data_IF_630610363954
#
_entry.id   IF_630610363954
#
_cell.length_a   1.000
_cell.length_b   1.000
_cell.length_c   1.000
_cell.angle_alpha   90.00
_cell.angle_beta   90.00
_cell.angle_gamma   90.00
#
_symmetry.space_group_name_H-M   'P 1'
#
loop_
_entity.id
_entity.type
_entity.pdbx_description
1 polymer ?
#
# COMPACT_ATOMS: atom_id res chain seq x y z
N UNK A 1 -22.08 -28.28 -20.64
CA UNK A 1 -20.85 -28.12 -20.23
C UNK A 1 -20.68 -27.79 -19.56
N UNK A 2 -20.49 -28.17 -18.00
CA UNK A 2 -20.28 -27.34 -16.42
C UNK A 2 -18.76 -26.50 -17.15
N UNK A 3 -18.88 -25.02 -16.94
CA UNK A 3 -17.78 -24.50 -16.71
C UNK A 3 -16.77 -25.34 -15.12
N UNK A 4 -15.83 -25.37 -15.47
CA UNK A 4 -14.66 -26.18 -14.62
C UNK A 4 -14.22 -24.99 -13.94
N UNK A 5 -15.10 -24.74 -12.23
CA UNK A 5 -14.35 -23.72 -11.68
C UNK A 5 -12.99 -23.53 -11.47
N UNK A 6 -12.36 -22.91 -12.33
CA UNK A 6 -10.56 -22.53 -12.17
C UNK A 6 -10.42 -22.53 -11.18
N UNK A 7 -9.77 -23.48 -10.44
CA UNK A 7 -8.96 -22.99 -9.06
C UNK A 7 -8.01 -22.02 -9.00
N UNK A 8 -9.29 -21.18 -8.23
CA UNK A 8 -8.51 -20.18 -7.83
C UNK A 8 -7.50 -20.08 -6.51
N UNK A 9 -6.20 -19.65 -6.96
CA UNK A 9 -5.80 -19.25 -6.04
C UNK A 9 -5.41 -18.28 -5.23
N UNK A 10 -6.29 -18.66 -3.88
CA UNK A 10 -6.04 -16.88 -3.43
C UNK A 10 -4.84 -16.96 -2.79
N UNK A 11 -3.90 -16.21 -3.30
CA UNK A 11 -3.13 -15.39 -2.15
C UNK A 11 -3.01 -14.69 -1.65
N UNK A 12 -4.19 -15.07 -0.34
CA UNK A 12 -3.60 -13.56 0.97
C UNK A 12 -3.23 -14.07 1.90
N UNK A 13 -2.93 -12.93 2.73
CA UNK A 13 -2.10 -13.45 4.24
C UNK A 13 -3.83 -13.75 5.15
N UNK A 14 -3.48 -14.96 5.54
CA UNK A 14 -4.68 -15.23 6.13
C UNK A 14 -5.34 -14.29 7.45
N UNK A 15 -6.77 -13.88 7.12
CA UNK A 15 -7.68 -13.44 8.24
C UNK A 15 -7.02 -13.03 9.68
N UNK A 16 -6.45 -14.41 10.14
CA UNK A 16 -5.74 -14.42 11.24
C UNK A 16 -4.98 -13.39 11.83
N UNK A 17 -3.62 -13.34 11.02
CA UNK A 17 -2.54 -12.63 10.90
C UNK A 17 -2.85 -11.21 10.98
N UNK A 18 -4.02 -10.93 10.43
CA UNK A 18 -4.74 -9.21 10.49
C UNK A 18 -5.66 -9.19 12.06
N UNK A 19 -6.13 -10.07 12.29
CA UNK A 19 -6.51 -9.81 14.12
C UNK A 19 -5.67 -9.86 14.49
N UNK A 20 -4.46 -10.44 14.42
CA UNK A 20 -3.28 -10.71 15.49
C UNK A 20 -2.39 -9.13 15.17
N UNK A 21 -2.15 -8.69 14.38
CA UNK A 21 -1.62 -7.32 14.13
C UNK A 21 -2.21 -6.19 14.77
N UNK A 22 -4.21 -6.28 14.27
CA UNK A 22 -5.15 -5.07 15.10
C UNK A 22 -5.25 -5.62 17.00
N UNK A 23 -4.89 -6.68 16.96
CA UNK A 23 -4.57 -6.98 18.52
C UNK A 23 -3.89 -6.52 19.28
N UNK A 24 -2.54 -6.65 18.41
CA UNK A 24 -1.27 -6.10 19.11
C UNK A 24 -1.49 -4.14 19.11
N UNK A 25 -1.53 -4.00 17.76
CA UNK A 25 -1.92 -2.25 17.92
C UNK A 25 -3.24 -2.06 19.10
N UNK A 26 -4.07 -2.32 19.51
CA UNK A 26 -4.79 -2.45 20.25
C UNK A 26 -4.43 -2.16 21.74
N UNK A 27 -3.34 -3.38 21.77
CA UNK A 27 -2.89 -3.66 22.84
C UNK A 27 -1.19 -2.38 23.38
N UNK A 28 -1.03 -1.87 22.13
CA UNK A 28 -0.14 -1.03 22.62
C UNK A 28 -0.66 0.45 22.65
N UNK A 29 -1.81 1.00 21.77
CA UNK A 29 -2.55 2.30 22.10
C UNK A 29 -3.23 2.12 23.40
N UNK A 30 -3.47 0.99 23.85
CA UNK A 30 -3.97 0.40 25.59
C UNK A 30 -2.94 1.16 26.50
N UNK A 31 -2.15 0.60 25.99
CA UNK A 31 -0.80 0.41 27.15
C UNK A 31 -0.13 2.14 27.03
N UNK A 32 -0.06 2.58 25.74
CA UNK A 32 0.55 3.99 26.00
C UNK A 32 -0.59 5.04 26.96
N UNK A 33 -2.20 4.93 26.67
CA UNK A 33 -3.09 5.52 27.13
C UNK A 33 -2.99 4.77 28.84
N UNK A 34 -2.36 3.93 29.64
CA UNK A 34 -2.32 3.61 30.67
C UNK A 34 -0.72 4.32 31.10
N UNK A 35 0.17 4.32 30.19
CA UNK A 35 1.37 4.66 30.67
C UNK A 35 1.32 6.39 31.10
N UNK A 36 0.61 6.97 29.93
CA UNK A 36 0.19 8.42 30.06
C UNK A 36 -0.96 8.60 31.25
N UNK A 37 -1.28 7.70 31.64
CA UNK A 37 -2.67 8.20 32.62
C UNK A 37 -1.20 8.20 33.98
N UNK A 38 -0.73 7.12 34.30
CA UNK A 38 0.60 6.99 35.06
C UNK A 38 1.48 8.08 35.26
N UNK A 39 1.85 8.79 34.26
CA UNK A 39 2.58 9.42 33.81
C UNK A 39 2.07 11.12 34.37
N UNK A 40 0.28 11.24 33.95
CA UNK A 40 -0.27 12.19 34.54
C UNK A 40 -0.20 12.03 36.30
N UNK A 41 -0.47 11.36 37.08
CA UNK A 41 -0.44 11.15 38.34
C UNK A 41 0.81 11.03 38.61
N UNK A 42 1.97 10.99 38.13
CA UNK A 42 3.33 11.53 38.83
C UNK A 42 3.31 13.17 38.52
N UNK A 43 3.15 13.11 37.75
CA UNK A 43 3.06 14.78 37.34
C UNK A 43 1.97 15.68 38.81
N UNK A 44 1.33 15.55 39.02
CA UNK A 44 0.19 15.67 39.57
C UNK A 44 0.71 16.42 40.51
N UNK A 45 1.73 15.00 41.20
CA UNK A 45 2.64 14.84 42.73
C UNK A 45 3.41 16.05 42.83
N UNK A 46 3.62 16.56 41.70
CA UNK A 46 5.00 17.52 41.60
C UNK A 46 4.27 19.39 41.54
N UNK A 47 4.68 19.69 42.95
CA UNK A 47 4.69 20.96 43.40
C UNK A 47 4.06 22.02 41.79
N UNK A 48 4.96 21.85 41.11
CA UNK A 48 5.51 22.93 40.21
C UNK A 48 4.99 22.45 38.65
N UNK A 49 4.00 21.77 38.79
CA UNK A 49 3.54 21.42 37.37
C UNK A 49 2.57 22.72 36.75
N UNK A 50 2.49 22.88 35.07
CA UNK A 50 1.97 24.36 34.65
C UNK A 50 0.68 24.23 33.82
N UNK A 51 -0.06 22.83 34.27
CA UNK A 51 -1.34 21.87 33.65
C UNK A 51 -2.01 21.37 34.78
N UNK A 52 -2.32 22.05 36.06
CA UNK A 52 -3.03 21.83 36.57
C UNK A 52 -4.92 21.63 36.45
N UNK A 53 -5.49 22.30 35.01
CA UNK A 53 -6.10 22.17 34.94
C UNK A 53 -7.48 20.86 34.40
N UNK A 54 -6.64 20.06 33.47
CA UNK A 54 -6.95 19.06 32.45
C UNK A 54 -6.64 18.26 33.50
N UNK A 55 -5.99 18.12 34.63
CA UNK A 55 -5.53 16.70 35.50
C UNK A 55 -6.63 16.39 36.35
N UNK A 56 -7.36 17.66 37.08
CA UNK A 56 -8.27 17.88 38.00
C UNK A 56 -10.02 17.37 37.25
N UNK A 57 -9.91 17.55 36.09
CA UNK A 57 -11.25 16.24 35.29
C UNK A 57 -10.60 15.54 35.29
N UNK A 58 -10.04 15.25 34.57
CA UNK A 58 -9.27 13.63 34.92
C UNK A 58 -9.71 12.70 36.24
N UNK A 59 -9.03 13.61 37.58
CA UNK A 59 -9.59 13.27 39.12
C UNK A 59 -10.59 13.16 39.76
N UNK A 60 -11.97 13.71 39.25
CA UNK A 60 -13.28 13.76 39.40
C UNK A 60 -14.44 12.67 38.73
N UNK A 61 -13.36 11.44 38.27
CA UNK A 61 -14.11 10.36 37.35
C UNK A 61 -13.94 9.25 38.69
N UNK A 62 -14.69 8.67 39.41
CA UNK A 62 -13.91 7.51 40.40
C UNK A 62 -13.58 6.10 39.19
N UNK A 63 -12.00 6.16 40.00
CA UNK A 63 -11.44 4.78 39.92
C UNK A 63 -12.24 3.38 40.02
N UNK A 64 -12.41 1.96 39.66
CA UNK A 64 -11.61 1.68 38.09
C UNK A 64 -12.54 2.90 36.63
N UNK A 65 -13.67 3.13 36.63
CA UNK A 65 -14.23 3.75 35.74
C UNK A 65 -12.93 4.51 34.40
N UNK A 66 -12.32 5.51 35.00
CA UNK A 66 -11.51 6.54 34.26
C UNK A 66 -10.31 4.96 33.21
N UNK A 67 -9.67 4.17 34.05
CA UNK A 67 -8.95 3.53 33.83
C UNK A 67 -9.46 2.84 32.74
N UNK A 68 -10.53 2.22 32.54
CA UNK A 68 -11.20 1.43 31.93
C UNK A 68 -11.74 2.46 31.24
N UNK A 69 -12.04 3.47 30.86
CA UNK A 69 -12.09 4.44 29.97
C UNK A 69 -11.04 4.37 28.76
N UNK A 70 -10.16 5.24 29.48
CA UNK A 70 -8.86 5.40 28.84
C UNK A 70 -8.46 4.12 28.01
N UNK A 71 -8.01 3.27 28.46
CA UNK A 71 -7.68 1.91 28.15
C UNK A 71 -9.03 1.04 26.78
N UNK A 72 -9.94 1.42 26.99
CA UNK A 72 -11.20 0.81 26.07
C UNK A 72 -10.51 2.39 24.69
N UNK A 73 -10.82 3.71 25.22
CA UNK A 73 -10.70 4.95 23.73
C UNK A 73 -9.02 4.24 22.94
N UNK A 74 -7.86 4.17 23.90
CA UNK A 74 -6.86 3.89 23.37
C UNK A 74 -6.86 2.31 22.46
N UNK A 75 -7.41 1.62 23.12
CA UNK A 75 -7.73 0.32 22.23
C UNK A 75 -8.02 0.64 21.42
N UNK A 76 -9.03 1.01 21.15
CA UNK A 76 -10.42 1.28 20.10
C UNK A 76 -9.42 2.35 18.69
N UNK A 77 -8.99 3.49 19.12
CA UNK A 77 -8.13 4.49 18.80
C UNK A 77 -7.34 3.03 17.96
N UNK A 78 -6.30 2.32 18.39
CA UNK A 78 -5.71 1.44 17.95
C UNK A 78 -6.01 0.66 17.04
N UNK A 79 -6.79 -0.37 17.63
CA UNK A 79 -7.85 -1.01 16.82
C UNK A 79 -8.65 -0.70 15.11
N UNK A 80 -8.98 0.58 15.49
CA UNK A 80 -9.27 1.29 14.15
C UNK A 80 -8.24 1.73 13.38
N UNK A 81 -7.10 2.55 13.89
CA UNK A 81 -5.77 2.48 13.06
C UNK A 81 -5.09 1.45 12.05
N UNK A 82 -5.12 0.30 13.18
CA UNK A 82 -4.39 -1.13 12.68
C UNK A 82 -5.66 -1.38 11.50
N UNK A 83 -7.18 -1.61 11.58
CA UNK A 83 -7.70 -1.68 10.63
C UNK A 83 -7.38 -0.55 9.21
N UNK A 84 -7.31 0.74 9.59
CA UNK A 84 -7.67 1.93 8.32
C UNK A 84 -6.22 1.27 7.80
N UNK A 85 -4.89 0.86 8.40
CA UNK A 85 -3.47 0.65 7.73
C UNK A 85 -4.05 -0.68 6.48
N UNK A 86 -4.58 -1.34 7.16
CA UNK A 86 -4.95 -3.23 6.59
C UNK A 86 -6.33 -2.76 5.47
N UNK A 87 -6.69 -2.28 5.65
CA UNK A 87 -8.09 -1.89 4.45
C UNK A 87 -7.44 -1.36 3.07
N UNK A 88 -5.94 -1.23 3.24
CA UNK A 88 -5.31 -0.50 2.19
C UNK A 88 -4.40 -1.76 1.25
N UNK A 89 -4.60 -2.89 2.04
CA UNK A 89 -3.74 -3.90 1.43
C UNK A 89 -4.62 -4.80 0.18
N UNK A 90 -3.91 -5.22 -0.52
CA UNK A 90 -3.92 -5.51 -1.85
C UNK A 90 -4.12 -6.51 -2.09
N UNK A 91 -5.32 -7.73 -2.27
CA UNK A 91 -5.87 -9.15 -2.45
C UNK A 91 -4.93 -9.20 -3.92
N UNK A 92 -4.60 -10.13 -4.21
CA UNK A 92 -3.72 -11.37 -5.67
C UNK A 92 -4.70 -12.39 -5.81
N UNK A 93 -5.63 -12.27 -6.50
CA UNK A 93 -6.13 -13.33 -7.02
C UNK A 93 -5.80 -14.35 -8.46
N UNK A 94 -5.02 -15.15 -8.49
CA UNK A 94 -4.54 -15.62 -9.89
C UNK A 94 -5.47 -16.57 -10.10
N UNK A 95 -6.35 -16.97 -11.03
CA UNK A 95 -6.70 -17.55 -12.04
C UNK A 95 -6.30 -17.81 -12.96
N UNK A 96 -6.17 -18.94 -14.02
CA UNK A 96 -5.62 -19.70 -15.38
C UNK A 96 -5.92 -18.71 -16.13
N UNK A 97 -7.37 -17.81 -16.34
CA UNK A 97 -7.96 -17.01 -17.12
C UNK A 97 -7.65 -15.54 -16.92
N UNK A 98 -7.37 -15.02 -15.78
CA UNK A 98 -7.81 -13.71 -15.46
C UNK A 98 -7.09 -13.53 -13.80
N UNK A 99 -6.24 -12.60 -13.93
CA UNK A 99 -5.55 -11.81 -12.14
C UNK A 99 -6.49 -10.71 -11.67
N UNK A 100 -6.86 -11.01 -10.79
CA UNK A 100 -7.96 -9.81 -10.24
C UNK A 100 -7.05 -9.24 -8.84
N UNK A 101 -7.08 -7.99 -8.91
CA UNK A 101 -6.00 -7.12 -8.04
C UNK A 101 -6.79 -6.56 -7.31
N UNK A 102 -7.36 -6.53 -5.90
CA UNK A 102 -8.35 -5.92 -5.19
C UNK A 102 -7.75 -5.54 -4.27
N UNK A 103 -7.86 -3.72 -4.24
CA UNK A 103 -7.33 -2.93 -3.37
C UNK A 103 -8.30 -2.15 -2.69
N UNK A 104 -8.35 -1.73 -1.41
CA UNK A 104 -9.39 -0.98 -0.84
C UNK A 104 -10.64 -1.10 -1.41
N UNK A 105 -11.54 -2.38 -1.82
CA UNK A 105 -12.48 -2.75 -2.04
C UNK A 105 -12.64 -2.34 -3.47
N UNK A 106 -11.85 -1.73 -4.36
CA UNK A 106 -12.21 -1.87 -5.89
C UNK A 106 -11.22 -3.21 -6.44
N UNK A 107 -11.67 -3.56 -7.43
CA UNK A 107 -11.13 -4.90 -8.12
C UNK A 107 -11.24 -4.17 -9.66
N UNK A 108 -10.17 -4.77 -9.83
CA UNK A 108 -9.08 -4.55 -11.85
C UNK A 108 -8.98 -6.06 -12.01
N UNK A 109 -9.92 -6.40 -12.98
CA UNK A 109 -9.63 -7.85 -13.75
C UNK A 109 -8.71 -7.12 -14.90
N UNK A 110 -8.17 -8.36 -15.22
CA UNK A 110 -6.79 -8.09 -16.11
C UNK A 110 -6.95 -9.83 -16.99
N UNK A 111 -7.10 -9.82 -17.63
CA UNK A 111 -7.28 -11.14 -18.72
C UNK A 111 -5.97 -11.51 -18.70
N UNK A 112 -5.51 -12.84 -18.74
CA UNK A 112 -4.62 -13.79 -18.95
C UNK A 112 -3.78 -13.13 -20.00
N UNK A 113 -4.97 -13.46 -21.37
CA UNK A 113 -4.10 -13.30 -22.45
C UNK A 113 -3.40 -11.75 -22.99
N UNK A 114 -3.69 -10.79 -22.16
CA UNK A 114 -3.65 -9.69 -22.14
C UNK A 114 -1.87 -9.34 -21.82
N UNK A 115 -1.74 -10.07 -20.66
CA UNK A 115 -0.26 -10.67 -19.80
C UNK A 115 0.51 -11.35 -20.37
N UNK A 116 1.74 -10.86 -20.88
CA UNK A 116 2.75 -10.96 -21.25
C UNK A 116 3.73 -11.78 -20.06
N UNK A 117 3.88 -11.27 -19.06
CA UNK A 117 5.47 -10.91 -18.20
C UNK A 117 4.83 -10.42 -17.27
N UNK A 118 4.72 -11.30 -15.91
CA UNK A 118 4.93 -10.87 -14.33
C UNK A 118 5.79 -10.94 -13.69
N UNK A 119 6.37 -9.65 -12.74
CA UNK A 119 7.38 -9.76 -12.28
C UNK A 119 6.85 -8.73 -11.02
N UNK A 120 8.25 -8.66 -9.92
CA UNK A 120 8.50 -7.99 -8.82
C UNK A 120 9.38 -7.24 -9.15
N UNK A 121 9.16 -5.78 -8.42
CA UNK A 121 10.26 -4.67 -8.51
C UNK A 121 10.08 -4.47 -6.79
N UNK A 122 11.04 -5.13 -5.86
CA UNK A 122 10.59 -4.18 -5.07
C UNK A 122 9.56 -5.23 -4.05
N UNK A 123 9.02 -4.35 -3.64
CA UNK A 123 7.88 -4.76 -2.47
C UNK A 123 6.27 -4.54 -3.79
N UNK A 124 6.54 -3.98 -5.18
CA UNK A 124 5.13 -4.22 -5.98
C UNK A 124 5.46 -4.98 -6.95
N UNK A 125 3.91 -5.76 -7.17
CA UNK A 125 4.08 -6.78 -8.17
C UNK A 125 3.48 -6.00 -9.61
N UNK A 126 4.37 -6.17 -10.59
CA UNK A 126 3.95 -5.56 -11.89
C UNK A 126 4.09 -6.68 -12.86
N UNK A 127 2.48 -6.64 -13.69
CA UNK A 127 2.35 -7.03 -15.04
C UNK A 127 2.36 -6.32 -16.05
N UNK A 128 2.97 -7.08 -16.94
CA UNK A 128 3.31 -6.30 -18.27
C UNK A 128 2.32 -6.72 -19.29
N UNK A 129 1.90 -6.36 -20.18
CA UNK A 129 1.53 -6.68 -21.28
C UNK A 129 2.33 -6.68 -22.85
N UNK A 130 1.40 -7.23 -23.55
CA UNK A 130 2.14 -7.94 -25.10
C UNK A 130 3.24 -6.43 -25.57
N UNK A 131 2.60 -5.23 -25.32
CA UNK A 131 3.11 -4.01 -26.18
C UNK A 131 4.52 -3.66 -24.99
N UNK A 132 4.90 -4.42 -23.70
CA UNK A 132 5.70 -3.72 -22.54
C UNK A 132 5.28 -2.85 -21.86
N UNK A 133 3.58 -2.64 -22.16
CA UNK A 133 2.82 -1.67 -20.68
C UNK A 133 3.07 -2.30 -19.97
N UNK A 134 3.00 -1.35 -18.65
CA UNK A 134 2.47 -1.94 -17.45
C UNK A 134 0.84 -1.75 -17.25
N UNK A 135 0.41 -2.88 -17.31
CA UNK A 135 -0.88 -3.45 -17.34
C UNK A 135 -1.22 -2.80 -15.45
N UNK A 136 -0.64 -3.50 -15.07
CA UNK A 136 -0.66 -3.20 -13.37
C UNK A 136 0.58 -2.88 -12.65
N UNK A 137 0.67 -2.00 -11.74
CA UNK A 137 1.86 -2.08 -11.04
C UNK A 137 1.11 -1.17 -9.51
N UNK A 138 1.13 -2.34 -8.50
CA UNK A 138 0.33 -2.56 -7.33
C UNK A 138 1.32 -2.81 -6.03
N UNK A 139 1.12 -2.78 -4.60
CA UNK A 139 2.25 -2.50 -3.66
C UNK A 139 1.43 -4.27 -3.61
N UNK A 140 2.52 -4.91 -3.20
CA UNK A 140 2.37 -6.39 -2.46
C UNK A 140 3.29 -7.02 -2.01
N UNK A 141 2.68 -6.92 -0.35
CA UNK A 141 3.59 -7.35 0.69
C UNK A 141 3.95 -9.04 0.83
N UNK A 142 3.26 -9.84 -0.35
CA UNK A 142 3.87 -11.11 -0.20
C UNK A 142 4.91 -11.34 -0.50
N UNK A 143 5.27 -12.96 -0.42
CA UNK A 143 7.03 -13.33 -0.70
C UNK A 143 7.13 -13.48 -2.13
N UNK A 144 7.95 -13.27 -2.29
CA UNK A 144 8.65 -12.92 -4.47
C UNK A 144 8.35 -14.52 -4.66
N UNK A 145 8.87 -15.81 -3.55
CA UNK A 145 8.81 -16.68 -4.50
C UNK A 145 7.63 -17.41 -4.33
N UNK A 146 6.86 -17.22 -3.36
CA UNK A 146 4.92 -17.81 -3.14
C UNK A 146 4.53 -16.78 -4.59
N UNK A 147 4.49 -15.63 -4.97
CA UNK A 147 4.06 -14.63 -5.91
C UNK A 147 4.66 -16.00 -7.65
N UNK A 148 5.97 -15.95 -7.61
CA UNK A 148 6.65 -16.64 -8.65
C UNK A 148 5.84 -18.12 -8.31
N UNK A 149 5.43 -19.26 -7.76
CA UNK A 149 4.96 -20.20 -7.87
C UNK A 149 3.66 -19.92 -7.72
N UNK A 150 2.81 -19.06 -7.75
CA UNK A 150 1.76 -18.97 -7.74
C UNK A 150 1.55 -18.58 -9.08
N UNK A 151 2.11 -18.00 -10.02
CA UNK A 151 1.53 -17.00 -11.37
C UNK A 151 2.07 -18.36 -12.14
N UNK A 152 3.47 -18.91 -11.83
CA UNK A 152 4.00 -19.96 -12.57
C UNK A 152 3.12 -21.34 -12.68
N UNK A 153 2.16 -21.66 -11.32
CA UNK A 153 1.30 -23.00 -11.48
C UNK A 153 -0.04 -22.42 -12.14
N UNK A 154 -0.22 -21.11 -12.74
CA UNK A 154 -1.30 -20.77 -13.77
C UNK A 154 -1.00 -20.37 -14.92
N UNK A 155 0.41 -20.27 -15.24
CA UNK A 155 0.63 -21.09 -16.79
C UNK A 155 0.95 -19.29 -16.92
N UNK A 156 1.30 -18.62 -16.05
CA UNK A 156 2.19 -17.05 -16.43
C UNK A 156 3.64 -17.29 -16.71
N UNK A 157 3.81 -15.99 -17.42
CA UNK A 157 5.34 -16.10 -17.58
C UNK A 157 5.88 -15.37 -16.22
N UNK A 158 6.95 -15.86 -15.51
CA UNK A 158 7.66 -15.19 -14.41
C UNK A 158 8.49 -14.71 -14.72
N UNK A 159 9.12 -12.96 -14.58
CA UNK A 159 10.53 -12.78 -14.32
C UNK A 159 10.67 -12.65 -13.23
N UNK A 160 11.89 -13.13 -13.15
CA UNK A 160 13.05 -12.36 -11.62
C UNK A 160 13.04 -10.62 -12.01
N UNK A 161 13.55 -10.44 -12.45
CA UNK A 161 13.63 -9.09 -12.88
C UNK A 161 13.26 -7.89 -14.05
N UNK A 162 13.02 -6.54 -14.00
CA UNK A 162 12.49 -6.06 -15.34
C UNK A 162 13.18 -6.29 -16.29
N UNK A 163 12.80 -6.94 -17.28
CA UNK A 163 13.50 -6.80 -18.66
C UNK A 163 14.28 -5.87 -19.12
N UNK A 164 13.07 -4.65 -18.82
CA UNK A 164 13.18 -3.41 -19.57
C UNK A 164 13.79 -2.24 -18.52
N UNK A 165 14.49 -2.75 -17.47
CA UNK A 165 15.48 -1.93 -16.55
C UNK A 165 16.08 -0.80 -17.19
N UNK A 166 16.99 -1.34 -18.25
CA UNK A 166 18.29 -0.68 -18.79
C UNK A 166 17.46 0.74 -19.62
N UNK A 167 16.23 0.67 -20.06
CA UNK A 167 15.45 0.98 -21.13
C UNK A 167 14.97 2.96 -20.49
N UNK A 168 15.17 2.43 -19.20
CA UNK A 168 14.37 3.67 -18.02
C UNK A 168 15.45 4.53 -18.18
N UNK A 169 15.10 6.00 -18.53
CA UNK A 169 15.78 7.47 -18.53
C UNK A 169 15.40 8.06 -17.03
N UNK A 170 16.44 8.69 -16.85
CA UNK A 170 16.27 9.81 -15.49
C UNK A 170 15.46 10.80 -15.93
N UNK A 171 14.11 11.18 -15.45
CA UNK A 171 13.07 12.44 -16.32
C UNK A 171 14.14 13.70 -15.64
N UNK A 172 14.06 14.61 -16.83
CA UNK A 172 14.60 16.09 -16.45
C UNK A 172 13.71 16.83 -16.99
N UNK A 173 13.29 17.93 -16.43
CA UNK A 173 12.86 19.03 -16.64
C UNK A 173 13.03 19.54 -18.28
N UNK A 174 12.11 19.86 -18.66
CA UNK A 174 12.35 20.56 -20.26
C UNK A 174 13.21 19.61 -21.55
N UNK A 175 13.46 18.33 -21.37
CA UNK A 175 13.85 17.18 -21.81
C UNK A 175 13.08 17.53 -23.66
N UNK A 176 14.22 17.57 -24.23
CA UNK A 176 12.93 17.97 -25.68
C UNK A 176 12.51 16.48 -26.34
N UNK A 177 12.66 15.11 -25.64
CA UNK A 177 12.19 13.95 -25.95
C UNK A 177 10.71 13.85 -25.29
N UNK A 178 10.23 14.66 -24.70
CA UNK A 178 8.89 14.24 -24.08
C UNK A 178 7.72 15.23 -24.39
N UNK A 179 6.64 15.15 -24.53
CA UNK A 179 5.73 16.47 -25.04
C UNK A 179 5.24 17.09 -23.73
N UNK A 180 4.90 18.63 -24.19
CA UNK A 180 4.79 19.70 -22.67
C UNK A 180 3.44 18.93 -22.07
N UNK A 181 2.87 17.96 -22.56
CA UNK A 181 1.82 17.22 -21.87
C UNK A 181 2.46 15.93 -20.83
N UNK A 182 3.14 15.05 -21.10
CA UNK A 182 3.68 14.40 -20.29
C UNK A 182 4.76 15.69 -19.45
N UNK A 183 5.25 15.88 -19.21
CA UNK A 183 6.12 17.07 -18.76
C UNK A 183 5.69 17.81 -17.85
N UNK A 184 4.00 18.11 -18.16
CA UNK A 184 3.26 18.67 -17.04
C UNK A 184 2.76 17.46 -16.00
N UNK A 185 2.20 16.20 -16.41
CA UNK A 185 1.92 15.15 -15.27
C UNK A 185 3.24 14.76 -14.89
N UNK A 186 4.45 14.64 -15.36
CA UNK A 186 6.12 14.54 -14.53
C UNK A 186 6.07 15.35 -13.53
N UNK A 187 5.77 16.62 -13.92
CA UNK A 187 6.03 17.98 -12.72
C UNK A 187 5.03 17.77 -11.55
N UNK A 188 3.80 17.36 -11.84
CA UNK A 188 2.80 17.24 -10.96
C UNK A 188 3.22 15.98 -10.33
N UNK A 189 3.57 14.98 -11.11
CA UNK A 189 4.08 13.70 -10.14
C UNK A 189 5.40 13.52 -8.94
N UNK A 190 6.06 14.79 -9.82
CA UNK A 190 7.46 14.56 -8.60
C UNK A 190 7.22 15.72 -7.36
N UNK A 191 6.10 16.44 -7.41
CA UNK A 191 5.38 16.80 -6.00
C UNK A 191 4.65 16.24 -5.17
N UNK A 192 4.16 15.11 -5.98
CA UNK A 192 3.61 13.79 -4.64
C UNK A 192 4.67 13.19 -4.28
N UNK A 193 5.84 12.56 -5.24
CA UNK A 193 6.56 12.12 -4.82
C UNK A 193 7.70 12.27 -3.23
N UNK A 194 7.04 13.41 -3.26
CA UNK A 194 8.12 14.35 -1.95
C UNK A 194 7.12 14.40 -0.54
N UNK A 195 5.64 13.87 -0.90
CA UNK A 195 4.60 14.00 0.52
C UNK A 195 4.53 12.44 0.65
N UNK A 196 4.53 12.20 2.06
CA UNK A 196 4.20 10.98 2.22
C UNK A 196 2.16 10.68 2.27
N UNK A 197 2.11 9.24 1.98
CA UNK A 197 0.99 9.05 2.02
C UNK A 197 -0.20 9.60 0.69
N UNK A 198 0.96 9.72 -0.85
CA UNK A 198 0.14 10.42 -2.12
C UNK A 198 -0.26 9.53 -2.72
N UNK A 199 -0.26 7.80 -2.46
CA UNK A 199 -0.12 6.50 -3.05
C UNK A 199 -0.98 6.72 -4.32
N UNK A 200 -2.16 7.00 -3.66
CA UNK A 200 -3.37 7.10 -4.99
C UNK A 200 -3.50 8.20 -5.99
N UNK A 201 -2.63 9.29 -5.74
CA UNK A 201 -2.54 10.28 -6.63
C UNK A 201 -1.34 9.59 -7.67
N UNK A 202 -0.24 9.45 -7.27
CA UNK A 202 0.40 8.65 -7.57
C UNK A 202 0.45 7.65 -8.38
N UNK A 203 -0.97 7.16 -8.39
CA UNK A 203 -1.70 5.96 -9.04
C UNK A 203 -2.34 6.35 -10.60
N UNK A 204 -2.95 7.50 -9.93
CA UNK A 204 -3.68 8.29 -10.95
C UNK A 204 -2.55 8.79 -12.27
N UNK A 205 -1.65 9.35 -11.70
CA UNK A 205 -1.04 9.70 -12.71
C UNK A 205 0.23 9.28 -13.59
N UNK A 206 -0.01 7.45 -12.94
CA UNK A 206 0.69 6.85 -14.19
C UNK A 206 -0.46 5.81 -14.85
N UNK A 207 -1.09 6.25 -14.17
CA UNK A 207 -2.14 5.67 -15.63
C UNK A 207 -2.87 6.53 -16.28
N UNK A 208 -2.64 8.10 -16.27
CA UNK A 208 -2.51 9.03 -17.52
C UNK A 208 -1.52 8.97 -18.42
N UNK A 209 -0.39 8.91 -17.75
CA UNK A 209 0.67 8.51 -18.09
C UNK A 209 0.64 7.61 -19.37
N UNK A 210 0.84 6.32 -19.22
CA UNK A 210 0.52 4.90 -19.77
C UNK A 210 -0.42 5.64 -20.85
N UNK A 211 -1.72 6.09 -20.59
CA UNK A 211 -2.48 6.64 -21.44
C UNK A 211 -1.66 7.52 -22.89
N UNK A 212 -0.26 7.89 -22.45
CA UNK A 212 0.65 8.81 -23.66
C UNK A 212 1.33 7.83 -23.92
N UNK A 213 1.60 6.42 -23.77
CA UNK A 213 2.38 5.53 -24.32
C UNK A 213 3.82 5.80 -23.49
N UNK A 214 3.62 5.78 -21.86
CA UNK A 214 5.24 6.43 -20.65
C UNK A 214 4.98 5.48 -19.94
N UNK A 215 5.67 4.83 -19.40
CA UNK A 215 5.83 4.40 -18.02
C UNK A 215 6.77 4.68 -17.38
N UNK A 216 6.31 4.90 -16.02
CA UNK A 216 6.84 5.85 -15.08
C UNK A 216 7.43 4.86 -13.84
N UNK A 217 8.67 4.70 -13.25
CA UNK A 217 9.14 3.94 -12.16
C UNK A 217 10.21 5.13 -11.28
N UNK A 218 9.83 5.06 -10.12
CA UNK A 218 10.42 5.55 -8.89
C UNK A 218 11.19 4.89 -8.17
N UNK A 219 12.57 5.57 -7.94
CA UNK A 219 13.33 5.40 -7.05
C UNK A 219 14.26 6.47 -6.53
N UNK A 220 14.53 6.16 -5.43
CA UNK A 220 15.11 6.87 -4.64
C UNK A 220 14.58 8.45 -4.51
N UNK A 221 13.74 8.29 -4.87
CA UNK A 221 12.48 9.82 -4.91
C UNK A 221 12.88 10.44 -6.41
N UNK A 222 13.58 9.79 -6.99
CA UNK A 222 13.44 10.47 -8.54
C UNK A 222 12.50 9.54 -9.69
N UNK A 223 12.00 10.08 -10.39
CA UNK A 223 11.34 9.66 -11.56
C UNK A 223 11.80 9.15 -12.88
N UNK A 224 11.85 8.08 -12.83
CA UNK A 224 12.02 7.41 -14.31
C UNK A 224 11.00 6.85 -15.28
N UNK A 225 11.56 7.39 -16.82
CA UNK A 225 10.36 7.13 -17.61
C UNK A 225 10.86 6.45 -18.94
N UNK A 226 10.25 5.89 -19.61
CA UNK A 226 10.61 4.85 -21.32
C UNK A 226 9.48 5.19 -22.10
N UNK A 227 9.50 5.21 -23.15
CA UNK A 227 8.50 4.90 -24.27
C UNK A 227 8.20 3.92 -24.15
N UNK A 228 6.95 3.55 -24.72
CA UNK A 228 6.04 2.27 -25.12
C UNK A 228 7.03 2.90 -26.95
N UNK A 229 7.84 1.63 -27.53
CA UNK A 229 7.61 1.54 -28.82
C UNK A 229 6.45 0.75 -29.46
N UNK A 230 5.37 1.76 -30.38
CA UNK A 230 4.07 0.82 -30.88
C UNK A 230 5.18 0.64 -32.42
#
# INVERSE_FOLDING_TARGET
>A
MNPKAAETTKVSEPLWGQVLVCVVFGLIGAGLCWLLKLLAKWLVTLPWAPMQGPAKLLTAIPEPGLTIGAVAVGGFIGLVGGALIKFGELSVSVSDSRVLLTRKGESREIPSADISLVFRAGKQLVLLGHHTEELAREDCDQDRRRLAEAFTAHGYSWADEDPHEKEFQVWVPESPKLSPQVHALLKARDQFLKKPGSSDQLRELRDELRQLDVVVRDKDKRQYWRTLQR
#
